data_IF_725717681880
#
_entry.id   IF_725717681880
#
_cell.length_a   1.000
_cell.length_b   1.000
_cell.length_c   1.000
_cell.angle_alpha   90.00
_cell.angle_beta   90.00
_cell.angle_gamma   90.00
#
_symmetry.space_group_name_H-M   'P 1'
#
loop_
_entity.id
_entity.type
_entity.pdbx_description
1 polymer ?
#
# COMPACT_ATOMS: atom_id res chain seq x y z
N UNK A 1 9.74 17.65 -8.92
CA UNK A 1 9.60 16.63 -10.15
C UNK A 1 8.17 16.21 -10.27
N UNK A 2 7.62 16.90 -11.03
CA UNK A 2 6.24 16.71 -11.39
C UNK A 2 5.70 15.23 -11.42
N UNK A 3 5.14 14.54 -10.63
CA UNK A 3 4.63 13.21 -10.65
C UNK A 3 3.50 13.04 -11.25
N UNK A 4 3.06 12.81 -12.98
CA UNK A 4 2.59 13.12 -14.01
C UNK A 4 1.59 11.59 -13.65
N UNK A 5 0.16 12.35 -13.11
CA UNK A 5 -0.78 11.75 -13.17
C UNK A 5 -0.79 10.34 -14.08
N UNK A 6 -0.11 9.48 -13.53
CA UNK A 6 -0.09 8.08 -14.19
C UNK A 6 -1.86 7.64 -13.61
N UNK A 7 -2.31 7.11 -14.50
CA UNK A 7 -3.44 5.66 -14.43
C UNK A 7 -2.98 4.60 -13.90
N UNK A 8 -3.78 3.83 -13.40
CA UNK A 8 -3.29 2.78 -12.33
C UNK A 8 -3.65 1.80 -13.99
N UNK A 9 -2.65 0.61 -13.62
CA UNK A 9 -2.38 -0.53 -15.18
C UNK A 9 -3.52 -1.64 -14.80
N UNK A 10 -3.98 -2.09 -15.84
CA UNK A 10 -4.82 -3.02 -15.95
C UNK A 10 -4.19 -4.48 -14.92
N UNK A 11 -3.37 -4.82 -15.25
CA UNK A 11 -2.49 -5.50 -14.62
C UNK A 11 -2.38 -5.56 -12.88
N UNK A 12 -2.66 -4.43 -12.38
CA UNK A 12 -2.61 -3.58 -11.12
C UNK A 12 -3.82 -4.23 -10.60
N UNK A 13 -5.20 -4.14 -11.43
CA UNK A 13 -6.73 -4.53 -11.17
C UNK A 13 -6.99 -6.05 -10.91
N UNK A 14 -6.09 -6.54 -11.57
CA UNK A 14 -5.91 -8.35 -11.20
C UNK A 14 -5.51 -8.59 -9.89
N UNK A 15 -5.13 -7.74 -9.20
CA UNK A 15 -4.33 -7.85 -7.68
C UNK A 15 -4.99 -6.74 -6.93
N UNK A 16 -5.77 -6.46 -6.70
CA UNK A 16 -6.23 -5.16 -5.97
C UNK A 16 -7.26 -3.98 -6.69
N UNK A 17 -7.87 -3.30 -5.61
CA UNK A 17 -8.78 -2.53 -5.96
C UNK A 17 -8.24 -1.08 -5.41
N UNK A 18 -7.66 0.00 -6.35
CA UNK A 18 -7.29 1.12 -6.27
C UNK A 18 -7.99 1.98 -5.55
N UNK A 19 -9.69 1.68 -5.43
CA UNK A 19 -10.99 2.36 -5.06
C UNK A 19 -10.56 2.79 -3.27
N UNK A 20 -10.66 1.30 -3.23
CA UNK A 20 -10.51 0.25 -1.62
C UNK A 20 -9.27 0.87 -1.06
N UNK A 21 -8.59 0.78 -1.31
CA UNK A 21 -7.04 1.06 -1.30
C UNK A 21 -7.08 2.41 -0.96
N UNK A 22 -7.51 3.09 -2.29
CA UNK A 22 -7.40 4.80 -1.55
C UNK A 22 -8.27 4.89 0.04
N UNK A 23 -9.56 4.79 -0.03
CA UNK A 23 -10.49 4.55 1.02
C UNK A 23 -9.62 4.26 2.34
N UNK A 24 -8.79 3.36 2.15
CA UNK A 24 -7.82 2.78 3.18
C UNK A 24 -6.99 3.75 3.75
N UNK A 25 -6.38 4.34 3.12
CA UNK A 25 -5.03 5.44 3.21
C UNK A 25 -5.66 6.57 3.98
N UNK A 26 -7.04 7.10 3.06
CA UNK A 26 -7.85 8.22 4.17
C UNK A 26 -8.11 7.79 5.56
N UNK A 27 -8.58 6.61 5.75
CA UNK A 27 -8.93 5.56 6.94
C UNK A 27 -6.96 5.94 7.84
N UNK A 28 -6.23 6.08 7.58
CA UNK A 28 -4.83 5.25 7.74
C UNK A 28 -4.13 6.95 8.27
N UNK A 29 -3.90 7.39 7.30
CA UNK A 29 -3.04 8.62 7.18
C UNK A 29 -3.57 9.94 6.82
N UNK A 30 -4.94 9.79 7.17
CA UNK A 30 -6.02 10.96 6.66
C UNK A 30 -6.37 11.65 5.24
N UNK A 31 -7.46 12.08 4.76
CA UNK A 31 -7.98 12.56 3.85
C UNK A 31 -7.22 13.33 2.47
N UNK A 32 -6.18 13.81 3.43
CA UNK A 32 -4.79 14.15 1.78
C UNK A 32 -4.15 13.12 1.48
N UNK A 33 -4.22 11.90 2.22
CA UNK A 33 -2.95 10.93 1.60
C UNK A 33 -3.52 10.55 -0.04
N UNK A 34 -2.57 10.39 -0.82
CA UNK A 34 -3.09 10.11 -2.13
C UNK A 34 -1.96 8.98 -2.60
N UNK A 35 -2.54 7.69 -2.81
CA UNK A 35 -1.71 6.82 -3.82
C UNK A 35 -1.40 7.18 -5.34
N UNK A 36 -0.50 6.75 -5.67
CA UNK A 36 -0.45 6.57 -7.14
C UNK A 36 -0.01 5.14 -7.59
N UNK A 37 0.46 5.38 -8.65
CA UNK A 37 1.24 3.54 -9.26
C UNK A 37 2.41 4.11 -8.91
N UNK A 38 2.75 2.53 -8.29
CA UNK A 38 4.12 2.68 -7.98
C UNK A 38 5.31 2.73 -9.06
N UNK A 39 6.72 3.68 -9.13
CA UNK A 39 7.56 3.87 -10.30
C UNK A 39 7.91 2.35 -10.22
N UNK A 40 8.26 1.37 -9.02
CA UNK A 40 8.67 0.34 -9.75
C UNK A 40 8.08 -0.75 -9.87
N UNK A 41 8.06 -1.81 -11.21
CA UNK A 41 6.76 -2.35 -11.91
C UNK A 41 6.57 -3.45 -10.48
N UNK A 42 7.45 -4.00 -9.93
CA UNK A 42 7.32 -4.94 -9.10
C UNK A 42 6.23 -4.99 -8.04
N UNK A 43 6.07 -3.39 -7.67
CA UNK A 43 4.64 -2.67 -6.70
C UNK A 43 3.89 -2.55 -7.04
N UNK A 44 3.16 -2.27 -5.86
CA UNK A 44 1.69 -1.71 -6.56
C UNK A 44 1.45 -0.14 -6.62
N UNK A 45 1.28 0.43 -5.68
CA UNK A 45 1.40 1.63 -5.33
C UNK A 45 2.70 2.30 -4.63
N UNK A 46 2.66 3.75 -4.43
CA UNK A 46 2.95 4.44 -3.91
C UNK A 46 2.46 5.70 -3.61
N UNK A 47 3.17 6.20 -1.96
CA UNK A 47 2.21 7.38 -1.62
C UNK A 47 3.83 8.01 -1.25
N UNK A 48 3.64 9.69 -1.59
CA UNK A 48 4.54 10.62 -0.66
C UNK A 48 4.56 11.11 0.83
N UNK A 49 5.72 10.84 1.70
CA UNK A 49 5.72 11.26 3.15
C UNK A 49 6.13 12.16 2.78
N UNK A 50 5.13 13.48 2.69
CA UNK A 50 5.75 14.54 3.54
C UNK A 50 6.41 15.09 3.83
N UNK A 51 6.73 14.40 5.67
CA UNK A 51 7.68 14.54 6.68
C UNK A 51 8.98 14.49 6.05
N UNK A 52 9.35 13.62 5.08
CA UNK A 52 10.36 12.72 5.31
C UNK A 52 11.42 13.11 3.43
N UNK A 53 10.08 13.76 2.85
CA UNK A 53 10.25 14.10 1.50
C UNK A 53 10.56 13.18 0.35
N UNK A 54 10.13 11.78 0.96
CA UNK A 54 10.30 10.80 0.35
C UNK A 54 8.92 10.07 -0.20
N UNK A 55 9.48 9.42 -1.39
CA UNK A 55 8.11 8.05 -2.33
C UNK A 55 8.39 7.00 -1.50
N UNK A 56 7.37 6.24 -0.74
CA UNK A 56 7.73 5.31 -0.49
C UNK A 56 6.71 4.33 -1.82
N UNK A 57 7.25 3.33 -2.30
CA UNK A 57 7.05 2.38 -2.71
C UNK A 57 6.34 0.61 -1.93
N UNK A 58 5.12 0.50 -2.22
CA UNK A 58 4.36 -0.80 -1.41
C UNK A 58 3.50 -1.83 -1.74
N UNK A 59 3.49 -2.82 -1.78
CA UNK A 59 2.66 -3.88 -1.77
C UNK A 59 3.29 -4.19 -3.30
N UNK A 60 2.98 -5.89 -3.26
CA UNK A 60 3.59 -6.99 -4.30
C UNK A 60 2.62 -6.92 -6.04
N UNK A 61 3.31 -6.43 -6.89
CA UNK A 61 2.25 -7.42 -7.80
C UNK A 61 2.02 -8.78 -8.65
N UNK A 62 1.50 -9.39 -8.59
CA UNK A 62 1.92 -10.71 -8.39
C UNK A 62 0.43 -11.78 -7.21
N UNK A 63 0.32 -10.66 -6.65
CA UNK A 63 -0.49 -11.57 -5.51
C UNK A 63 -1.36 -10.63 -5.17
N UNK A 64 -2.73 -11.08 -4.68
CA UNK A 64 -3.47 -10.45 -4.30
C UNK A 64 -3.91 -9.82 -3.20
N UNK A 65 -4.41 -8.55 -2.68
CA UNK A 65 -4.50 -8.35 -1.39
C UNK A 65 -5.84 -8.10 -0.92
N UNK A 66 -6.38 -8.22 0.04
CA UNK A 66 -7.76 -8.03 0.81
C UNK A 66 -8.49 -6.96 0.01
N UNK A 67 -8.14 -5.94 -0.76
CA UNK A 67 -9.07 -4.79 -1.65
C UNK A 67 -9.33 -5.68 -2.58
N UNK A 68 -9.00 -6.80 -2.81
CA UNK A 68 -9.08 -7.65 -3.72
C UNK A 68 -10.10 -8.87 -3.64
N UNK A 69 -9.95 -9.93 -2.94
CA UNK A 69 -9.89 -10.96 -2.66
C UNK A 69 -10.86 -11.27 -1.11
N UNK A 70 -11.05 -10.15 -0.55
CA UNK A 70 -11.57 -10.18 0.90
C UNK A 70 -11.68 -11.86 1.76
N UNK A 71 -10.99 -12.67 1.61
CA UNK A 71 -10.67 -13.41 2.65
C UNK A 71 -9.67 -13.08 3.80
N UNK A 72 -10.66 -12.93 4.96
CA UNK A 72 -9.87 -12.70 5.98
C UNK A 72 -9.11 -13.55 6.91
N UNK A 73 -9.04 -15.00 6.40
CA UNK A 73 -8.22 -15.69 6.59
C UNK A 73 -6.59 -15.47 6.12
N UNK A 74 -6.25 -15.02 5.07
CA UNK A 74 -5.28 -14.78 4.57
C UNK A 74 -4.99 -13.23 5.14
N UNK A 75 -6.29 -12.35 5.31
CA UNK A 75 -5.30 -11.19 6.12
C UNK A 75 -5.07 -11.36 7.03
N UNK A 76 -5.49 -12.29 8.52
CA UNK A 76 -4.87 -12.84 9.75
C UNK A 76 -3.56 -13.19 9.57
N UNK A 77 -3.52 -14.25 8.22
CA UNK A 77 -1.88 -14.76 8.60
C UNK A 77 -0.99 -13.70 8.05
N UNK A 78 -1.42 -12.80 7.28
CA UNK A 78 -0.50 -11.80 6.70
C UNK A 78 -0.35 -10.98 7.98
N UNK A 79 -1.32 -10.45 8.42
CA UNK A 79 -0.83 -9.78 9.67
C UNK A 79 -0.37 -10.08 11.00
N UNK A 80 -0.42 -11.77 11.02
CA UNK A 80 0.33 -12.22 12.10
C UNK A 80 1.74 -12.21 11.97
N UNK A 81 2.26 -12.83 11.01
CA UNK A 81 3.71 -13.08 9.88
C UNK A 81 4.49 -11.55 9.76
N UNK A 82 3.85 -10.28 9.43
CA UNK A 82 4.43 -9.17 9.55
C UNK A 82 4.54 -8.34 10.65
N UNK A 83 3.22 -9.05 12.15
CA UNK A 83 3.79 -8.35 12.97
C UNK A 83 5.11 -8.43 13.60
N UNK A 84 5.85 -9.20 13.58
CA UNK A 84 7.01 -10.02 14.08
C UNK A 84 8.55 -9.43 13.20
N UNK A 85 8.02 -8.67 11.54
CA UNK A 85 9.18 -8.31 11.18
C UNK A 85 10.27 -7.83 11.97
N UNK A 86 12.04 -7.43 11.80
CA UNK A 86 12.43 -6.88 12.34
C UNK A 86 12.60 -5.52 11.73
N UNK A 87 12.83 -4.56 12.27
CA UNK A 87 13.13 -3.03 11.93
C UNK A 87 12.44 -1.94 12.62
N UNK A 88 12.59 -0.69 12.05
CA UNK A 88 11.96 0.37 12.57
C UNK A 88 10.92 0.59 11.98
N UNK A 89 10.00 -0.38 11.91
CA UNK A 89 8.44 -0.32 11.25
C UNK A 89 7.37 0.73 11.80
N UNK A 90 7.54 -0.09 13.80
CA UNK A 90 6.50 0.30 13.98
C UNK A 90 6.11 1.61 14.62
N UNK A 91 7.26 1.93 14.18
CA UNK A 91 6.81 3.85 14.89
C UNK A 91 6.83 4.89 13.61
N UNK A 92 6.93 4.07 12.44
CA UNK A 92 7.32 4.65 11.27
C UNK A 92 5.67 4.73 10.29
N UNK A 93 4.47 5.23 10.65
CA UNK A 93 3.63 4.98 9.82
C UNK A 93 3.78 4.80 7.79
N UNK A 94 5.04 5.55 7.85
CA UNK A 94 4.81 5.63 5.81
C UNK A 94 6.01 4.52 5.93
N UNK A 95 6.20 3.41 6.76
CA UNK A 95 7.32 2.38 6.57
C UNK A 95 6.16 1.07 5.57
N UNK A 96 7.11 0.66 4.30
CA UNK A 96 6.56 -0.01 3.34
C UNK A 96 5.63 -1.27 4.12
N UNK A 97 5.83 -1.87 5.28
CA UNK A 97 5.13 -2.53 6.32
C UNK A 97 3.82 -1.91 6.49
N UNK A 98 3.70 -0.99 7.36
CA UNK A 98 2.71 -0.48 7.63
C UNK A 98 1.58 -0.22 6.77
N UNK A 99 2.22 0.34 5.97
CA UNK A 99 0.91 1.03 5.01
C UNK A 99 0.68 -0.21 4.15
N UNK A 100 1.44 -1.17 3.77
CA UNK A 100 0.80 -2.87 3.48
C UNK A 100 -0.06 -3.28 4.35
N UNK A 101 -0.01 -3.06 5.75
CA UNK A 101 -1.01 -3.50 6.34
C UNK A 101 -1.91 -2.88 7.07
N UNK A 102 -1.83 -1.26 6.64
CA UNK A 102 -3.32 -0.72 6.89
C UNK A 102 -4.05 -0.47 5.81
N UNK A 103 -3.59 -0.39 4.53
CA UNK A 103 -4.36 -0.32 3.19
C UNK A 103 -4.88 -1.48 2.58
N UNK A 104 -3.71 -2.10 2.24
CA UNK A 104 -4.05 -3.53 1.75
C UNK A 104 -4.21 -4.41 2.07
N UNK A 105 -4.40 -4.95 3.66
CA UNK A 105 -4.77 -5.85 4.21
C UNK A 105 -5.43 -5.32 5.54
#
# INVERSE_FOLDING_TARGET
MADKKRAFTKKLFKYSNPRIAQHMAYKYLGKTAKLYPASNPHKKYKIYDKKNDKWINFGQIGYEDFTKHKDKTRRKNYLTRTMYMRGNWKNNPYSANNLSRNILW
#
